data_IF_275392654786
#
_entry.id   IF_275392654786
#
_cell.length_a   1.000
_cell.length_b   1.000
_cell.length_c   1.000
_cell.angle_alpha   90.00
_cell.angle_beta   90.00
_cell.angle_gamma   90.00
#
_symmetry.space_group_name_H-M   'P 1'
#
loop_
_entity.id
_entity.type
_entity.pdbx_description
1 polymer ?
#
# COMPACT_ATOMS: atom_id res chain seq x y z
N UNK A 1 -5.65 6.97 -12.54
CA UNK A 1 -5.71 6.21 -11.84
C UNK A 1 -6.52 4.80 -12.13
N UNK A 2 -5.94 3.89 -12.25
CA UNK A 2 -6.65 2.75 -12.68
C UNK A 2 -7.50 1.99 -11.46
N UNK A 3 -8.76 1.50 -11.84
CA UNK A 3 -9.19 0.74 -10.26
C UNK A 3 -10.72 -0.26 -11.08
N UNK A 4 -10.37 -1.81 -10.26
CA UNK A 4 -10.58 -3.13 -10.83
C UNK A 4 -11.71 -3.66 -9.41
N UNK A 5 -12.52 -3.36 -9.53
CA UNK A 5 -13.73 -4.13 -8.45
C UNK A 5 -13.83 -5.34 -8.84
N UNK A 6 -13.42 -6.73 -7.85
CA UNK A 6 -13.66 -8.18 -7.50
C UNK A 6 -15.29 -8.47 -6.64
N UNK A 7 -16.46 -8.34 -6.83
CA UNK A 7 -17.41 -8.86 -5.83
C UNK A 7 -17.03 -9.90 -5.53
N UNK A 8 -17.29 -10.65 -4.44
CA UNK A 8 -17.52 -11.37 -3.75
C UNK A 8 -19.03 -12.43 -3.84
N UNK A 9 -18.70 -13.51 -4.08
CA UNK A 9 -19.99 -14.29 -4.73
C UNK A 9 -21.08 -14.09 -3.35
N UNK A 10 -22.03 -14.12 -3.37
CA UNK A 10 -23.21 -13.52 -2.41
C UNK A 10 -23.36 -12.89 -1.45
N UNK A 11 -22.33 -12.02 -1.60
CA UNK A 11 -21.81 -11.05 -0.39
C UNK A 11 -21.76 -9.58 -0.58
N UNK A 12 -22.15 -8.67 0.23
CA UNK A 12 -21.95 -6.88 -0.26
C UNK A 12 -20.72 -6.79 -0.42
N UNK A 13 -19.59 -7.38 -0.45
CA UNK A 13 -18.51 -7.22 -0.28
C UNK A 13 -17.32 -7.09 -1.89
N UNK A 14 -16.55 -6.26 -1.94
CA UNK A 14 -15.41 -6.13 -2.67
C UNK A 14 -14.35 -6.21 -2.29
N UNK A 15 -12.93 -6.65 -3.45
CA UNK A 15 -11.79 -6.35 -3.76
C UNK A 15 -11.92 -5.12 -4.36
N UNK A 16 -11.51 -4.13 -4.22
CA UNK A 16 -11.29 -2.99 -5.33
C UNK A 16 -9.08 -3.28 -4.95
N UNK A 17 -8.74 -3.04 -6.78
CA UNK A 17 -7.70 -2.68 -6.73
C UNK A 17 -7.47 -1.08 -7.24
N UNK A 18 -6.54 -0.62 -6.62
CA UNK A 18 -6.04 1.16 -7.42
C UNK A 18 -4.21 0.66 -7.68
N UNK A 19 -4.32 0.95 -9.26
CA UNK A 19 -2.99 1.21 -10.12
C UNK A 19 -2.48 2.69 -10.27
N UNK A 20 -2.28 3.17 -9.66
CA UNK A 20 -1.27 4.56 -10.35
C UNK A 20 -0.91 4.21 -11.59
N UNK A 21 -1.20 4.57 -12.08
CA UNK A 21 -0.89 4.45 -13.85
C UNK A 21 -0.67 5.66 -14.22
N UNK A 22 0.18 6.16 -15.04
CA UNK A 22 0.97 7.47 -15.93
C UNK A 22 0.49 6.53 -17.18
N UNK A 23 -0.20 7.30 -17.79
CA UNK A 23 -0.15 6.93 -19.22
C UNK A 23 0.96 8.14 -20.03
N UNK A 24 2.05 7.58 -20.46
CA UNK A 24 2.51 8.42 -21.13
C UNK A 24 2.18 8.50 -22.66
N UNK A 25 1.48 9.08 -23.30
CA UNK A 25 1.21 9.93 -24.98
C UNK A 25 2.95 9.34 -25.15
N UNK A 26 3.09 8.61 -25.94
CA UNK A 26 3.30 8.67 -27.40
C UNK A 26 3.72 6.89 -28.18
N UNK A 27 3.73 6.60 -27.15
CA UNK A 27 3.82 4.75 -27.38
C UNK A 27 3.40 3.68 -26.98
N UNK A 28 2.42 3.04 -26.81
CA UNK A 28 1.52 1.83 -26.27
C UNK A 28 2.39 0.73 -25.31
N UNK A 29 3.52 0.62 -25.77
CA UNK A 29 4.58 -0.26 -25.29
C UNK A 29 5.31 0.09 -23.62
N UNK A 30 5.62 1.10 -23.16
CA UNK A 30 5.80 1.71 -21.74
C UNK A 30 4.92 2.45 -20.96
N UNK A 31 4.29 0.98 -20.20
CA UNK A 31 3.54 1.95 -19.13
C UNK A 31 4.76 2.04 -17.90
N UNK A 32 5.05 3.08 -17.68
CA UNK A 32 5.99 4.02 -16.74
C UNK A 32 5.43 4.05 -15.13
N UNK A 33 5.93 3.48 -14.24
CA UNK A 33 4.90 3.74 -13.32
C UNK A 33 5.91 4.82 -12.47
N UNK A 34 5.16 5.90 -11.53
CA UNK A 34 6.23 6.58 -10.51
C UNK A 34 6.75 5.90 -9.65
N UNK A 35 7.69 6.85 -8.97
CA UNK A 35 8.26 5.82 -7.69
C UNK A 35 7.54 6.33 -6.63
N UNK A 36 6.75 7.07 -7.20
CA UNK A 36 6.19 7.31 -5.67
C UNK A 36 4.46 7.44 -5.95
N UNK A 37 3.83 6.53 -7.43
CA UNK A 37 2.45 6.46 -7.21
C UNK A 37 1.48 6.01 -6.62
N UNK A 38 1.84 5.10 -5.89
CA UNK A 38 1.12 4.55 -4.08
C UNK A 38 0.71 5.65 -3.27
N UNK A 39 1.91 6.24 -3.10
CA UNK A 39 2.40 7.47 -1.90
C UNK A 39 1.25 8.62 -2.34
N UNK A 40 1.28 9.17 -3.77
CA UNK A 40 0.60 10.04 -4.38
C UNK A 40 -0.81 9.87 -4.39
N UNK A 41 -1.66 8.80 -4.58
CA UNK A 41 -2.60 8.37 -3.89
C UNK A 41 -3.40 8.38 -2.60
N UNK A 42 -2.22 8.08 -1.45
CA UNK A 42 -2.58 8.21 -0.24
C UNK A 42 -2.82 9.51 0.33
N UNK A 43 -1.64 10.35 -0.62
CA UNK A 43 -1.75 11.62 0.18
C UNK A 43 -3.50 12.39 -0.77
N UNK A 44 -3.40 12.04 -1.44
CA UNK A 44 -4.83 12.48 -2.57
C UNK A 44 -6.11 12.11 -1.37
N UNK A 45 -5.91 10.93 -1.16
CA UNK A 45 -7.29 10.77 -0.32
C UNK A 45 -6.97 10.79 1.03
N UNK A 46 -5.90 11.19 1.81
CA UNK A 46 -6.12 12.16 2.75
C UNK A 46 -6.88 13.70 2.91
N UNK A 47 -6.82 14.04 1.76
CA UNK A 47 -7.93 15.30 1.99
C UNK A 47 -9.38 15.49 1.23
N UNK A 48 -10.14 15.84 2.29
CA UNK A 48 -11.34 15.93 2.08
C UNK A 48 -12.27 15.57 0.85
N UNK A 49 -11.86 16.49 -0.47
CA UNK A 49 -12.20 16.38 -1.46
C UNK A 49 -11.86 14.53 -2.07
N UNK A 50 -10.51 14.55 -1.67
CA UNK A 50 -10.14 13.22 -2.28
C UNK A 50 -10.50 11.88 -1.47
N UNK A 51 -10.95 12.06 0.00
CA UNK A 51 -11.99 11.06 0.24
C UNK A 51 -13.29 10.49 0.47
N UNK A 52 -13.69 11.54 -0.44
CA UNK A 52 -15.14 12.07 -0.31
C UNK A 52 -14.99 11.76 -2.06
N UNK A 53 -14.35 11.42 -3.06
CA UNK A 53 -14.37 10.82 -4.28
C UNK A 53 -14.32 9.59 -3.70
N UNK A 54 -13.27 8.74 -3.38
CA UNK A 54 -13.10 7.69 -3.09
C UNK A 54 -14.10 6.71 -2.66
N UNK A 55 -15.07 7.42 -1.72
CA UNK A 55 -16.17 6.97 -1.09
C UNK A 55 -17.33 7.03 -2.12
N UNK A 56 -17.44 8.54 -2.72
CA UNK A 56 -18.36 7.77 -3.57
C UNK A 56 -18.28 7.00 -4.70
N UNK A 57 -16.64 6.55 -5.14
CA UNK A 57 -16.49 5.45 -5.90
C UNK A 57 -16.57 3.93 -5.50
N UNK A 58 -16.77 4.38 -3.95
CA UNK A 58 -16.36 2.44 -3.38
C UNK A 58 -18.16 2.27 -3.62
N UNK A 59 -19.23 3.28 -3.22
CA UNK A 59 -20.41 3.06 -2.75
C UNK A 59 -21.32 3.20 -4.42
N UNK A 60 -20.62 3.28 -5.36
CA UNK A 60 -21.56 3.66 -6.84
C UNK A 60 -21.48 1.79 -7.26
N UNK A 61 -23.08 1.64 -7.48
CA UNK A 61 -22.64 0.12 -8.52
C UNK A 61 -22.47 0.87 -9.77
N UNK A 62 -22.79 1.77 -10.43
CA UNK A 62 -22.00 2.18 -11.83
C UNK A 62 -20.47 1.77 -11.76
N UNK A 63 -19.65 1.11 -12.66
CA UNK A 63 -18.62 1.10 -13.18
C UNK A 63 -18.66 2.59 -13.86
N UNK A 64 -17.41 3.13 -13.10
CA UNK A 64 -17.53 4.82 -13.81
C UNK A 64 -17.25 5.10 -15.22
N UNK A 65 -17.78 5.40 -16.42
CA UNK A 65 -17.47 5.88 -17.84
C UNK A 65 -16.11 5.95 -17.84
N UNK A 66 -15.53 6.20 -16.72
CA UNK A 66 -13.67 6.37 -16.93
C UNK A 66 -12.86 5.26 -16.33
N UNK A 67 -13.36 4.47 -15.97
CA UNK A 67 -12.86 3.10 -15.60
C UNK A 67 -13.45 2.26 -16.73
N UNK A 68 -12.21 2.15 -17.61
CA UNK A 68 -11.83 1.11 -18.33
C UNK A 68 -11.48 -0.36 -17.80
N UNK A 69 -12.59 -0.95 -17.63
CA UNK A 69 -12.57 -2.58 -16.96
C UNK A 69 -11.97 -2.96 -18.12
N UNK A 70 -10.69 -3.05 -17.94
CA UNK A 70 -10.13 -4.12 -18.23
C UNK A 70 -10.14 -5.13 -17.21
N UNK A 71 -10.98 -6.15 -18.29
CA UNK A 71 -10.80 -8.08 -17.96
C UNK A 71 -9.69 -8.50 -17.48
N UNK A 72 -8.75 -8.11 -17.77
CA UNK A 72 -7.57 -8.46 -18.12
C UNK A 72 -6.47 -9.44 -17.15
N UNK A 73 -6.41 -8.90 -15.55
CA UNK A 73 -6.10 -8.83 -14.76
C UNK A 73 -6.44 -8.97 -13.38
N UNK A 74 -6.66 -10.39 -13.22
CA UNK A 74 -7.03 -10.56 -11.86
C UNK A 74 -6.06 -10.77 -10.71
N UNK A 75 -6.35 -10.09 -9.67
CA UNK A 75 -5.16 -10.06 -8.99
C UNK A 75 -4.64 -11.28 -7.94
N UNK A 76 -3.83 -11.74 -8.18
CA UNK A 76 -3.20 -13.03 -7.51
C UNK A 76 -2.04 -12.41 -6.65
N UNK A 77 -2.11 -12.27 -5.36
CA UNK A 77 -1.32 -11.86 -4.59
C UNK A 77 -1.36 -13.11 -2.99
N UNK A 78 -0.33 -12.94 -2.16
CA UNK A 78 -0.69 -13.73 -0.74
C UNK A 78 0.65 -12.65 0.14
N UNK A 79 -0.16 -11.99 0.89
CA UNK A 79 0.88 -11.17 2.06
C UNK A 79 0.56 -12.09 3.45
N UNK A 80 1.68 -11.69 4.20
CA UNK A 80 1.41 -12.07 5.32
C UNK A 80 2.42 -11.19 6.36
N UNK A 81 1.94 -10.25 7.00
CA UNK A 81 2.47 -9.01 7.71
C UNK A 81 2.68 -8.93 8.94
N UNK A 82 3.51 -8.51 10.07
CA UNK A 82 3.44 -8.25 11.41
C UNK A 82 3.40 -6.89 11.57
N UNK A 83 2.43 -6.17 12.20
CA UNK A 83 2.86 -4.70 12.30
C UNK A 83 2.83 -4.29 13.65
N UNK A 84 4.36 -4.01 14.22
CA UNK A 84 4.02 -3.44 15.48
C UNK A 84 3.26 -2.18 16.30
N UNK A 85 2.50 -2.18 17.10
CA UNK A 85 1.89 -1.44 17.22
C UNK A 85 2.31 -0.09 17.93
N UNK A 86 3.04 -0.40 18.46
CA UNK A 86 3.94 0.58 19.28
C UNK A 86 3.87 1.86 18.55
N UNK A 87 4.96 1.92 17.90
CA UNK A 87 5.26 3.11 16.40
C UNK A 87 3.89 3.89 16.20
N UNK A 88 3.04 2.81 15.62
CA UNK A 88 1.80 3.39 15.38
C UNK A 88 0.97 4.28 16.06
N UNK A 89 0.98 3.66 17.47
CA UNK A 89 0.84 4.54 18.75
C UNK A 89 1.08 6.07 19.17
N UNK A 90 2.35 5.99 18.90
CA UNK A 90 3.35 7.17 18.78
C UNK A 90 3.06 7.94 17.91
N UNK A 91 3.39 7.36 16.84
CA UNK A 91 2.29 8.25 15.14
C UNK A 91 1.27 9.00 15.54
N UNK A 92 0.09 7.88 16.44
CA UNK A 92 -1.53 8.61 16.62
C UNK A 92 -0.59 9.93 17.64
N UNK A 93 -0.62 9.80 18.21
CA UNK A 93 -0.02 10.88 19.58
C UNK A 93 -0.87 10.10 20.70
N UNK A 94 -1.07 8.91 20.69
CA UNK A 94 -1.47 7.98 22.03
C UNK A 94 -1.04 7.61 23.08
N UNK A 95 0.47 8.13 22.87
CA UNK A 95 2.00 7.23 23.75
C UNK A 95 1.56 7.45 24.97
N UNK A 96 0.43 7.51 25.58
CA UNK A 96 -0.16 8.05 26.87
C UNK A 96 -0.57 6.02 27.68
N UNK A 97 -0.73 5.47 26.48
CA UNK A 97 -1.16 4.19 27.07
C UNK A 97 -0.02 3.10 27.10
N UNK A 98 1.09 3.71 26.48
CA UNK A 98 2.80 3.12 26.44
C UNK A 98 3.24 3.26 27.75
N UNK A 99 2.75 4.69 28.72
CA UNK A 99 3.42 4.81 29.37
C UNK A 99 2.78 4.47 30.73
N UNK A 100 3.82 4.01 31.51
CA UNK A 100 3.52 3.38 33.10
C UNK A 100 2.61 4.80 33.82
N UNK A 101 1.48 4.77 34.85
CA UNK A 101 1.16 5.37 35.27
C UNK A 101 0.40 6.92 34.73
N UNK A 102 0.33 6.76 33.43
CA UNK A 102 -0.12 7.97 32.46
C UNK A 102 -1.70 7.85 32.19
N UNK A 103 -2.28 6.73 32.30
CA UNK A 103 -3.35 5.67 31.99
C UNK A 103 -3.60 5.28 33.09
N UNK A 104 -5.05 5.09 33.91
CA UNK A 104 -5.39 4.92 34.54
C UNK A 104 -6.49 3.23 33.94
N UNK A 105 -5.83 2.18 33.70
CA UNK A 105 -6.06 1.14 33.64
C UNK A 105 -6.78 -0.08 34.10
N UNK A 106 -6.51 0.07 35.78
CA UNK A 106 -6.69 -0.23 36.79
C UNK A 106 -8.05 -1.18 36.53
N UNK A 107 -9.17 -0.55 36.21
CA UNK A 107 -10.67 -1.14 35.69
C UNK A 107 -10.81 -2.21 34.90
N UNK A 108 -9.82 -2.44 34.23
CA UNK A 108 -9.57 -3.83 33.07
C UNK A 108 -8.73 -4.86 33.83
N UNK A 109 -8.37 -4.81 34.84
CA UNK A 109 -7.83 -5.67 35.97
C UNK A 109 -8.21 -5.66 37.57
N UNK A 110 -8.23 -7.40 37.90
CA UNK A 110 -8.93 -7.65 38.92
C UNK A 110 -7.81 -7.39 40.15
N UNK A 111 -6.35 -6.89 39.76
CA UNK A 111 -5.78 -6.02 41.04
C UNK A 111 -4.73 -4.37 40.80
N UNK A 112 -4.84 -4.40 42.15
CA UNK A 112 -4.78 -3.09 42.02
C UNK A 112 -2.70 -2.22 41.58
N UNK A 113 -2.62 -3.22 40.77
CA UNK A 113 -1.26 -2.91 40.24
C UNK A 113 -1.03 -1.77 39.26
N UNK A 114 -0.17 -0.70 39.35
CA UNK A 114 -0.08 0.14 38.12
C UNK A 114 -0.08 -0.61 36.62
N UNK A 115 -1.06 -0.45 35.51
CA UNK A 115 -0.96 -1.77 34.71
C UNK A 115 -1.15 -0.45 33.55
N UNK A 116 0.07 -0.99 32.09
CA UNK A 116 0.35 0.06 31.05
C UNK A 116 0.04 -1.05 29.81
N UNK A 117 0.30 -0.25 29.09
CA UNK A 117 -0.10 -1.66 27.38
C UNK A 117 1.53 -1.76 27.19
N UNK A 118 2.47 -2.86 27.41
CA UNK A 118 3.60 -3.81 27.20
C UNK A 118 3.97 -3.08 26.07
N UNK A 119 3.65 -4.40 25.12
CA UNK A 119 4.06 -4.13 23.50
C UNK A 119 2.44 -5.26 23.07
N UNK A 120 2.74 -4.63 21.89
CA UNK A 120 1.57 -5.52 20.91
C UNK A 120 1.72 -5.17 18.83
N UNK A 121 1.26 -6.20 18.70
CA UNK A 121 1.46 -6.42 17.24
C UNK A 121 0.21 -7.10 16.88
N UNK A 122 0.50 -6.42 15.68
CA UNK A 122 -1.07 -6.37 14.78
C UNK A 122 -0.39 -7.50 13.35
N UNK A 123 -1.11 -8.73 14.06
CA UNK A 123 -0.60 -9.63 12.72
C UNK A 123 -1.49 -9.59 11.32
N UNK A 124 -1.22 -9.89 9.90
CA UNK A 124 -2.47 -9.80 9.03
C UNK A 124 -1.74 -10.51 7.86
N UNK A 125 -2.75 -11.89 7.52
CA UNK A 125 -2.77 -12.73 6.18
C UNK A 125 -3.56 -12.34 5.41
N UNK A 126 -3.37 -11.86 4.07
CA UNK A 126 -4.37 -12.17 2.98
C UNK A 126 -3.67 -13.20 1.99
N UNK A 127 -4.38 -13.72 1.53
CA UNK A 127 -4.48 -14.91 0.47
C UNK A 127 -5.57 -14.24 -0.89
N UNK A 128 -4.79 -13.85 -2.11
CA UNK A 128 -6.07 -13.84 -3.28
C UNK A 128 -5.45 -14.22 -4.34
N UNK A 129 -6.69 -15.07 -4.57
CA UNK A 129 -6.20 -15.83 -6.00
C UNK A 129 -7.54 -15.76 -6.92
N UNK A 130 -7.72 -16.22 -8.05
CA UNK A 130 -8.64 -16.23 -9.02
C UNK A 130 -9.62 -16.53 -8.48
N UNK A 131 -10.17 -17.39 -7.72
CA UNK A 131 -11.52 -17.87 -6.70
C UNK A 131 -12.36 -16.87 -5.79
N UNK A 132 -11.01 -16.72 -5.25
CA UNK A 132 -11.33 -16.47 -3.74
C UNK A 132 -10.40 -15.42 -3.07
N UNK A 133 -10.56 -14.59 -2.17
CA UNK A 133 -10.30 -13.80 -1.05
C UNK A 133 -10.01 -14.77 0.34
N UNK A 134 -9.34 -14.82 0.87
CA UNK A 134 -9.25 -15.14 2.36
C UNK A 134 -8.17 -14.09 3.15
N UNK A 135 -8.85 -13.33 3.73
CA UNK A 135 -8.45 -12.39 4.80
C UNK A 135 -8.53 -12.47 6.53
N UNK A 136 -7.31 -12.42 6.93
CA UNK A 136 -7.62 -12.40 8.43
C UNK A 136 -6.59 -11.97 9.49
N UNK A 137 -6.63 -11.24 10.63
CA UNK A 137 -5.89 -10.25 11.24
C UNK A 137 -5.78 -10.77 12.75
N UNK A 138 -4.78 -11.20 13.46
CA UNK A 138 -4.40 -11.10 14.91
C UNK A 138 -4.21 -9.64 15.65
N UNK A 139 -4.37 -10.07 16.80
CA UNK A 139 -3.82 -8.73 18.08
C UNK A 139 -2.75 -9.93 18.66
N UNK A 140 -1.63 -9.98 18.98
CA UNK A 140 -1.09 -10.44 19.78
C UNK A 140 -0.59 -9.13 21.10
N UNK A 141 -1.15 -9.40 22.46
CA UNK A 141 -0.42 -8.57 23.76
C UNK A 141 0.79 -9.23 24.27
N UNK A 142 1.52 -8.92 24.95
CA UNK A 142 2.43 -9.36 25.67
C UNK A 142 3.62 -8.13 26.40
N UNK A 143 3.78 -8.94 27.55
CA UNK A 143 5.04 -8.13 28.38
C UNK A 143 6.43 -8.57 28.28
N UNK A 144 7.23 -7.64 27.87
CA UNK A 144 8.73 -7.90 27.90
C UNK A 144 9.14 -7.24 26.38
N UNK A 145 10.93 -7.11 26.10
CA UNK A 145 11.01 -6.47 25.31
C UNK A 145 11.59 -7.79 24.57
N UNK A 146 11.04 -8.60 23.87
CA UNK A 146 10.92 -9.60 23.35
C UNK A 146 10.81 -9.43 21.87
N UNK A 147 12.22 -9.71 21.11
CA UNK A 147 12.64 -9.50 19.61
C UNK A 147 11.68 -10.47 18.76
N UNK A 148 10.44 -9.90 18.60
CA UNK A 148 9.78 -10.84 17.58
C UNK A 148 10.54 -10.39 16.14
N UNK A 149 10.80 -12.09 15.55
CA UNK A 149 11.46 -11.78 14.10
C UNK A 149 9.75 -11.63 13.60
N UNK A 150 10.01 -10.12 12.57
CA UNK A 150 9.13 -9.61 12.26
C UNK A 150 8.95 -10.46 10.61
N UNK A 151 7.66 -11.10 10.72
CA UNK A 151 6.98 -11.70 9.48
C UNK A 151 6.81 -10.77 8.28
N UNK A 152 7.63 -10.86 7.39
CA UNK A 152 7.20 -10.32 6.02
C UNK A 152 7.47 -11.35 5.08
N UNK A 153 5.99 -12.06 4.60
CA UNK A 153 6.19 -12.83 3.13
C UNK A 153 5.40 -12.10 2.73
N UNK A 154 5.98 -11.65 1.39
CA UNK A 154 5.18 -11.34 -0.07
C UNK A 154 5.20 -12.40 -0.79
N UNK A 155 4.18 -13.47 -1.84
CA UNK A 155 4.35 -14.20 -2.62
C UNK A 155 3.43 -13.87 -3.71
N UNK A 156 4.41 -13.61 -4.11
CA UNK A 156 3.98 -14.53 -6.11
C UNK A 156 2.48 -13.20 -6.54
N UNK A 157 2.46 -12.60 -7.55
CA UNK A 157 1.49 -12.78 -8.53
C UNK A 157 1.21 -11.16 -9.60
N UNK A 158 1.47 -10.12 -8.43
CA UNK A 158 1.74 -8.67 -8.88
C UNK A 158 3.12 -7.86 -9.29
N UNK A 159 3.80 -7.53 -10.14
CA UNK A 159 5.18 -6.64 -10.16
C UNK A 159 4.97 -5.22 -10.68
N UNK A 160 3.83 -4.92 -9.89
CA UNK A 160 3.71 -3.56 -10.62
C UNK A 160 3.21 -2.77 -9.10
N UNK A 161 3.41 -1.66 -8.63
CA UNK A 161 2.58 -0.92 -7.44
C UNK A 161 1.51 -0.79 -7.58
N UNK A 162 0.63 -1.45 -6.18
CA UNK A 162 -0.99 -0.77 -6.46
C UNK A 162 -1.50 -0.61 -4.59
N UNK A 163 -2.51 -0.58 -4.67
CA UNK A 163 -2.99 -0.16 -3.35
C UNK A 163 -4.45 -0.87 -3.49
N UNK A 164 -4.95 -1.83 -2.08
CA UNK A 164 -6.05 -1.81 -2.45
C UNK A 164 -6.89 -2.63 -1.49
N UNK A 165 -8.41 -2.42 -1.29
CA UNK A 165 -9.19 -2.51 -0.05
C UNK A 165 -9.88 -3.49 -0.17
N UNK A 166 -10.69 -4.15 1.34
CA UNK A 166 -11.80 -5.52 1.18
C UNK A 166 -12.95 -3.85 2.28
N UNK A 167 -13.97 -3.87 1.19
CA UNK A 167 -14.96 -3.11 1.21
C UNK A 167 -15.92 -3.53 1.11
N UNK A 168 -16.94 -3.29 2.69
CA UNK A 168 -18.13 -3.94 3.03
C UNK A 168 -19.16 -2.57 2.61
N UNK A 169 -19.49 -2.85 1.16
CA UNK A 169 -20.93 -2.01 1.02
C UNK A 169 -21.97 -1.28 1.29
N UNK A 170 -22.36 -2.42 2.41
CA UNK A 170 -23.95 -2.73 3.01
C UNK A 170 -23.08 -2.06 4.19
N UNK A 171 -22.36 -2.26 4.97
CA UNK A 171 -21.99 -1.31 5.97
C UNK A 171 -20.91 0.13 5.68
N UNK A 172 -20.40 0.51 4.48
CA UNK A 172 -19.71 1.69 4.03
C UNK A 172 -18.50 1.20 4.95
N UNK A 173 -18.19 0.17 4.75
CA UNK A 173 -16.70 0.05 5.96
C UNK A 173 -15.46 -0.60 4.76
N UNK A 174 -14.55 -0.09 5.45
CA UNK A 174 -12.94 -0.56 5.26
C UNK A 174 -12.80 -1.76 6.21
N UNK A 175 -12.66 -3.40 5.44
CA UNK A 175 -12.68 -4.31 6.39
C UNK A 175 -11.18 -4.77 6.71
N UNK A 176 -10.64 -4.66 5.33
CA UNK A 176 -8.71 -4.19 4.96
C UNK A 176 -8.19 -3.60 4.02
N UNK A 177 -7.12 -2.94 4.55
CA UNK A 177 -6.26 -1.88 3.75
C UNK A 177 -4.86 -2.32 3.47
N UNK A 178 -4.44 -2.27 2.34
CA UNK A 178 -2.95 -2.36 1.99
C UNK A 178 -2.68 -1.62 0.69
N UNK A 179 -1.14 -1.67 0.84
CA UNK A 179 -0.12 -1.03 -0.40
C UNK A 179 0.79 -2.11 -0.68
N UNK A 180 1.00 -2.28 -2.02
CA UNK A 180 2.27 -3.21 -2.33
C UNK A 180 3.10 -2.01 -3.09
N UNK A 181 4.49 -2.03 -2.85
CA UNK A 181 5.27 -0.78 -3.42
C UNK A 181 6.44 -2.13 -3.40
N UNK A 182 7.27 -2.18 -4.66
CA UNK A 182 8.01 -3.05 -4.73
C UNK A 182 8.59 -2.47 -6.18
N UNK A 183 9.88 -1.70 -5.19
CA UNK A 183 10.58 -0.40 -6.28
C UNK A 183 12.02 -0.93 -6.77
N UNK A 184 12.09 -2.29 -6.08
CA UNK A 184 13.41 -2.62 -6.58
C UNK A 184 13.82 -3.17 -7.87
N UNK A 185 12.46 -3.23 -8.82
CA UNK A 185 12.49 -3.88 -10.18
C UNK A 185 12.85 -2.72 -11.16
N UNK A 186 12.75 -1.19 -10.86
CA UNK A 186 12.69 -0.03 -12.04
C UNK A 186 14.26 0.44 -11.62
N UNK A 187 15.48 -0.22 -10.76
CA UNK A 187 16.76 0.42 -11.06
C UNK A 187 17.24 -1.09 -11.65
N UNK A 188 16.77 -1.15 -13.21
CA UNK A 188 18.23 -1.56 -13.71
C UNK A 188 19.56 -0.81 -13.83
N UNK A 189 20.01 -1.22 -13.52
CA UNK A 189 21.41 -0.75 -12.73
C UNK A 189 22.28 -0.37 -13.53
N UNK A 190 22.13 -1.00 -15.32
CA UNK A 190 22.74 -0.32 -16.26
C UNK A 190 22.38 0.59 -17.02
N UNK A 191 21.39 1.52 -16.29
CA UNK A 191 20.74 2.79 -16.52
C UNK A 191 21.53 3.72 -15.79
N UNK A 192 22.24 3.24 -14.87
CA UNK A 192 23.08 4.44 -14.07
C UNK A 192 24.65 4.62 -14.47
N UNK A 193 24.62 3.39 -15.73
CA UNK A 193 26.30 3.43 -16.08
C UNK A 193 26.87 3.50 -17.43
N UNK A 194 25.45 4.17 -18.29
CA UNK A 194 26.21 4.53 -19.29
C UNK A 194 26.86 6.08 -19.36
N UNK A 195 28.04 5.76 -19.55
CA UNK A 195 29.16 7.14 -20.25
C UNK A 195 28.27 8.08 -21.04
N UNK A 196 28.30 9.48 -20.05
CA UNK A 196 27.82 10.18 -21.24
C UNK A 196 27.94 10.46 -22.70
N UNK A 197 26.59 10.40 -23.45
CA UNK A 197 27.22 10.28 -25.13
C UNK A 197 28.29 11.80 -25.29
N UNK A 198 29.41 10.95 -25.48
CA UNK A 198 30.22 11.77 -26.10
C UNK A 198 30.19 13.09 -26.56
N UNK A 199 30.19 14.25 -26.91
CA UNK A 199 29.93 15.45 -27.07
C UNK A 199 30.92 15.72 -28.14
N UNK A 200 30.46 15.49 -29.19
CA UNK A 200 31.78 15.97 -30.55
C UNK A 200 32.19 17.34 -30.17
N UNK A 201 33.47 16.98 -29.83
CA UNK A 201 34.01 18.23 -30.06
C UNK A 201 34.08 18.80 -31.12
N UNK A 202 33.71 20.28 -31.25
CA UNK A 202 33.68 20.77 -32.89
C UNK A 202 35.30 20.73 -33.53
N UNK A 203 35.29 20.07 -34.66
CA UNK A 203 36.16 20.19 -35.37
C UNK A 203 36.57 21.83 -35.61
N UNK A 204 38.00 22.44 -35.36
CA UNK A 204 38.83 23.64 -35.16
C UNK A 204 39.23 23.85 -36.39
N UNK A 205 38.41 23.89 -37.57
CA UNK A 205 38.77 24.25 -38.76
C UNK A 205 39.07 25.83 -38.77
N UNK A 206 40.24 26.00 -38.57
CA UNK A 206 41.47 26.98 -39.41
C UNK A 206 43.07 27.20 -38.45
N UNK A 207 43.92 26.88 -38.89
CA UNK A 207 45.19 27.59 -39.10
C UNK A 207 46.20 26.67 -39.50
N UNK A 208 46.29 26.57 -40.97
CA UNK A 208 47.89 26.58 -41.29
C UNK A 208 47.71 26.92 -42.89
N UNK A 209 47.46 28.15 -43.33
CA UNK A 209 48.24 28.55 -44.60
C UNK A 209 48.82 29.51 -44.57
N UNK A 210 50.25 29.76 -44.98
CA UNK A 210 50.72 30.55 -45.31
C UNK A 210 51.54 30.95 -43.94
#
# INVERSE_FOLDING_TARGET
>A
MHVSEFPYTNENRSLFVFIPMITCSADSSSRRFRANGVSSLIERWSTEEGISTLRNLLDSDTPSEDAYIDHGIEPIFSLERDIPLLPLLEALGIEELLKPDAINLDSLFVNDDSVHLGNAMHRICVDVNENNTAAGASNVFYTGQDNHCLSKKISEGYDNPFAWLIYDKQRQNVLFAGAYNDFEYFFNIDDILMPSPNIPVPLDTDKDNL
#
